data_IF_973577704450
#
_entry.id   IF_973577704450
#
_cell.length_a   1.000
_cell.length_b   1.000
_cell.length_c   1.000
_cell.angle_alpha   90.00
_cell.angle_beta   90.00
_cell.angle_gamma   90.00
#
_symmetry.space_group_name_H-M   'P 1'
#
loop_
_entity.id
_entity.type
_entity.pdbx_description
1 polymer ?
#
# COMPACT_ATOMS: atom_id res chain seq x y z
N UNK A 1 14.46 21.49 4.05
CA UNK A 1 14.13 20.48 4.94
C UNK A 1 13.25 19.69 4.47
N UNK A 2 13.33 18.37 4.26
CA UNK A 2 12.30 17.61 3.52
C UNK A 2 11.96 17.13 4.42
N UNK A 3 9.68 16.59 3.94
CA UNK A 3 9.13 15.59 5.16
C UNK A 3 9.97 13.97 4.61
N UNK A 4 9.50 13.38 5.39
CA UNK A 4 9.33 11.58 5.04
C UNK A 4 7.63 11.15 5.24
N UNK A 5 7.27 10.79 3.98
CA UNK A 5 5.88 10.33 3.94
C UNK A 5 5.34 8.58 3.56
N UNK A 6 4.41 8.34 3.68
CA UNK A 6 4.21 6.92 2.72
C UNK A 6 3.04 6.68 1.93
N UNK A 7 2.96 6.67 0.76
CA UNK A 7 2.07 6.68 -0.11
C UNK A 7 1.29 5.44 -0.11
N UNK A 8 0.47 5.28 0.07
CA UNK A 8 -0.59 3.38 -0.56
C UNK A 8 -1.21 3.83 -1.27
N UNK A 9 -0.90 2.71 -2.19
CA UNK A 9 -2.05 2.34 -3.49
C UNK A 9 -2.98 1.05 -2.67
N UNK A 10 -3.78 0.70 -2.19
CA UNK A 10 -4.44 -0.76 -1.46
C UNK A 10 -5.65 -1.04 -3.05
N UNK A 11 -5.60 -2.28 -2.55
CA UNK A 11 -6.95 -3.01 -3.64
C UNK A 11 -8.61 -3.07 -2.81
N UNK A 12 -8.65 -1.98 -3.11
CA UNK A 12 -10.35 -1.39 -2.96
C UNK A 12 -11.83 -2.68 -3.65
N UNK A 13 -11.47 -3.69 -2.89
CA UNK A 13 -12.54 -4.97 -3.69
C UNK A 13 -12.54 -5.61 -2.90
N UNK A 14 -13.63 -6.08 -1.96
CA UNK A 14 -13.85 -6.58 -1.10
C UNK A 14 -13.71 -8.47 -1.39
N UNK A 15 -13.71 -8.80 -2.91
CA UNK A 15 -13.96 -9.85 -3.53
C UNK A 15 -12.57 -10.17 -3.90
N UNK A 16 -11.10 -9.27 -4.28
CA UNK A 16 -10.21 -9.42 -4.84
C UNK A 16 -9.54 -10.37 -4.02
N UNK A 17 -8.41 -11.29 -4.99
CA UNK A 17 -7.38 -12.50 -4.21
C UNK A 17 -6.65 -12.49 -5.29
N UNK A 18 -5.25 -12.30 -4.62
CA UNK A 18 -3.82 -12.57 -5.39
C UNK A 18 -3.77 -13.90 -6.04
N UNK A 19 -3.16 -13.47 -7.41
CA UNK A 19 -3.36 -14.37 -8.40
C UNK A 19 -1.52 -15.16 -7.90
N UNK A 20 -1.12 -15.80 -8.66
CA UNK A 20 0.24 -17.01 -8.10
C UNK A 20 1.21 -15.94 -9.14
N UNK A 21 0.90 -15.09 -10.08
CA UNK A 21 1.79 -13.68 -10.59
C UNK A 21 1.57 -12.53 -10.38
N UNK A 22 1.06 -12.07 -9.64
CA UNK A 22 0.27 -10.78 -8.75
C UNK A 22 2.02 -10.45 -8.63
N UNK A 23 2.30 -10.84 -8.20
CA UNK A 23 4.08 -10.35 -7.56
C UNK A 23 4.60 -9.84 -8.91
N UNK A 24 4.90 -10.55 -9.81
CA UNK A 24 5.80 -11.00 -10.52
C UNK A 24 4.99 -9.82 -11.67
N UNK A 25 3.95 -9.19 -11.52
CA UNK A 25 3.10 -7.86 -13.10
C UNK A 25 3.65 -6.73 -12.01
N UNK A 26 3.20 -7.10 -10.69
CA UNK A 26 3.62 -5.80 -10.05
C UNK A 26 5.51 -5.07 -9.90
N UNK A 27 6.18 -6.48 -9.93
CA UNK A 27 7.38 -6.16 -9.44
C UNK A 27 8.19 -5.81 -11.51
N UNK A 28 7.20 -6.11 -12.16
CA UNK A 28 8.14 -5.77 -13.97
C UNK A 28 7.07 -4.32 -13.83
N UNK A 29 6.34 -3.81 -13.24
CA UNK A 29 6.08 -2.24 -13.44
C UNK A 29 7.06 -1.46 -12.39
N UNK A 30 7.14 -2.01 -11.36
CA UNK A 30 8.25 -1.11 -10.53
C UNK A 30 9.55 -1.29 -11.13
N UNK A 31 10.14 -1.98 -11.90
CA UNK A 31 11.35 -2.41 -12.23
C UNK A 31 11.22 -1.42 -14.00
N UNK A 32 10.01 -1.15 -14.65
CA UNK A 32 9.87 -0.26 -15.73
C UNK A 32 10.25 1.03 -15.58
N UNK A 33 9.41 1.48 -14.42
CA UNK A 33 9.50 2.38 -13.91
C UNK A 33 10.90 3.16 -12.76
N UNK A 34 12.40 2.11 -12.83
CA UNK A 34 12.98 2.20 -12.71
C UNK A 34 13.19 2.65 -10.87
N UNK A 35 12.01 2.02 -10.10
CA UNK A 35 11.48 2.13 -9.02
C UNK A 35 12.34 0.96 -8.17
N UNK A 36 12.99 0.33 -8.43
CA UNK A 36 13.96 -1.01 -7.70
C UNK A 36 14.70 -1.25 -8.53
N UNK A 37 15.90 -1.68 -8.41
CA UNK A 37 16.63 -2.16 -9.03
C UNK A 37 17.64 -3.64 -8.25
N UNK A 38 17.53 -3.89 -7.20
CA UNK A 38 17.57 -5.14 -6.47
C UNK A 38 17.01 -6.37 -6.49
N UNK A 39 16.88 -7.51 -5.93
CA UNK A 39 16.01 -8.20 -5.23
C UNK A 39 15.78 -7.87 -3.60
N UNK A 40 14.21 -7.82 -4.18
CA UNK A 40 13.57 -7.48 -2.08
C UNK A 40 13.57 -8.93 -1.53
N UNK A 41 13.42 -8.71 -0.04
CA UNK A 41 13.33 -10.02 0.88
C UNK A 41 11.70 -9.84 1.15
N UNK A 42 11.63 -11.24 1.39
CA UNK A 42 10.57 -11.69 1.51
C UNK A 42 10.17 -11.92 3.01
N UNK A 43 9.08 -11.26 3.94
CA UNK A 43 8.78 -11.51 5.16
C UNK A 43 7.48 -12.22 5.27
N UNK A 44 7.47 -13.48 5.65
CA UNK A 44 6.00 -14.20 5.63
C UNK A 44 5.51 -13.83 6.82
N UNK A 45 4.04 -12.97 6.32
CA UNK A 45 2.95 -12.86 7.22
C UNK A 45 2.01 -13.80 7.97
N UNK A 46 1.90 -14.82 8.06
CA UNK A 46 1.99 -15.87 8.94
C UNK A 46 2.68 -15.97 10.26
N UNK A 47 3.83 -15.35 10.23
CA UNK A 47 5.12 -15.51 11.17
C UNK A 47 5.30 -14.39 11.61
N UNK A 48 6.03 -13.85 13.00
CA UNK A 48 6.35 -12.53 12.96
C UNK A 48 7.70 -12.53 12.26
N UNK A 49 7.96 -11.61 12.31
CA UNK A 49 9.21 -10.71 11.86
C UNK A 49 10.48 -11.41 11.59
N UNK A 50 10.86 -12.10 12.65
CA UNK A 50 11.90 -13.12 12.65
C UNK A 50 12.16 -14.41 11.84
N UNK A 51 11.01 -14.75 11.36
CA UNK A 51 11.32 -15.43 9.78
C UNK A 51 11.32 -14.83 8.64
N UNK A 52 12.14 -13.92 8.36
CA UNK A 52 12.58 -13.44 7.82
C UNK A 52 13.42 -14.66 6.49
N UNK A 53 13.29 -14.42 4.88
CA UNK A 53 14.31 -15.04 3.92
C UNK A 53 14.17 -14.36 3.46
N UNK A 54 15.50 -14.34 2.91
CA UNK A 54 16.33 -13.54 1.57
C UNK A 54 15.92 -14.33 -0.05
N UNK A 55 14.99 -15.64 0.10
CA UNK A 55 15.05 -16.16 -1.26
C UNK A 55 13.63 -15.06 -1.76
N UNK A 56 13.60 -14.89 -3.05
CA UNK A 56 12.38 -14.64 -3.75
C UNK A 56 11.54 -15.54 -4.05
N UNK A 57 10.96 -16.43 -2.86
CA UNK A 57 10.27 -16.64 -3.49
C UNK A 57 8.68 -16.06 -3.62
N UNK A 58 8.56 -15.30 -4.64
CA UNK A 58 6.95 -14.80 -5.51
C UNK A 58 6.04 -15.66 -5.64
N UNK A 59 6.18 -16.69 -5.69
CA UNK A 59 5.05 -18.18 -5.13
C UNK A 59 4.79 -18.40 -4.10
N UNK A 60 4.44 -17.39 -3.16
CA UNK A 60 3.24 -17.71 -2.08
C UNK A 60 1.93 -18.34 -2.13
N UNK A 61 1.72 -19.40 -1.64
CA UNK A 61 0.50 -20.00 -1.77
C UNK A 61 -0.73 -18.79 -0.95
N UNK A 62 -1.45 -19.09 -1.72
CA UNK A 62 -3.24 -18.18 -0.99
C UNK A 62 -3.03 -18.68 0.98
N UNK A 63 -3.26 -17.58 1.26
CA UNK A 63 -2.94 -17.64 2.89
C UNK A 63 -2.89 -16.06 3.60
N UNK A 64 -2.44 -16.35 5.21
CA UNK A 64 -1.88 -14.88 5.33
C UNK A 64 -1.37 -13.67 4.63
N UNK A 65 -0.64 -14.30 4.00
CA UNK A 65 0.03 -13.33 2.82
C UNK A 65 1.78 -13.17 2.89
N UNK A 66 2.05 -12.62 2.21
CA UNK A 66 3.80 -12.30 2.06
C UNK A 66 3.87 -10.63 2.13
N UNK A 67 5.25 -9.97 2.64
CA UNK A 67 5.48 -8.46 2.34
C UNK A 67 7.04 -8.46 1.21
N UNK A 68 6.66 -8.00 0.18
CA UNK A 68 7.93 -8.23 -0.11
C UNK A 68 8.85 -6.64 -0.59
N UNK A 69 9.72 -6.86 0.26
CA UNK A 69 10.51 -5.66 0.96
C UNK A 69 11.65 -5.26 -0.06
N UNK A 70 11.27 -4.36 -0.92
CA UNK A 70 12.89 -4.08 -1.60
C UNK A 70 13.06 -2.61 -1.13
N UNK A 71 14.54 -2.44 -1.55
CA UNK A 71 15.24 -1.33 -1.30
C UNK A 71 14.61 -0.16 -2.23
N UNK A 72 14.77 1.12 -1.92
CA UNK A 72 14.07 2.15 -2.60
C UNK A 72 15.07 2.68 -3.36
N UNK A 73 14.61 3.18 -4.39
CA UNK A 73 15.36 3.96 -5.38
C UNK A 73 15.61 5.69 -5.23
N UNK A 74 16.72 6.04 -5.71
CA UNK A 74 17.25 7.87 -5.97
C UNK A 74 16.88 8.48 -6.95
N UNK A 75 16.57 9.55 -6.91
CA UNK A 75 16.73 10.81 -8.14
C UNK A 75 15.69 10.80 -9.15
N UNK A 76 15.96 10.67 -10.53
CA UNK A 76 14.82 11.60 -11.36
C UNK A 76 13.72 10.89 -11.39
N UNK A 77 13.78 9.40 -11.17
CA UNK A 77 12.40 8.31 -11.28
C UNK A 77 11.26 8.58 -10.08
N UNK A 78 11.75 8.95 -9.32
CA UNK A 78 11.28 9.70 -8.17
C UNK A 78 10.35 11.10 -8.30
N UNK A 79 11.21 12.06 -9.06
CA UNK A 79 10.61 13.23 -9.47
C UNK A 79 9.04 12.66 -10.34
N UNK A 80 10.20 11.84 -11.58
CA UNK A 80 8.79 11.35 -12.35
C UNK A 80 7.41 11.12 -11.66
N UNK A 81 7.44 10.61 -10.93
CA UNK A 81 6.54 9.26 -10.04
C UNK A 81 5.98 10.33 -9.08
N UNK A 82 6.56 11.43 -8.74
CA UNK A 82 5.80 12.38 -7.15
C UNK A 82 5.62 13.67 -8.22
N UNK A 83 6.21 14.19 -9.34
CA UNK A 83 5.96 15.74 -9.66
C UNK A 83 7.19 16.33 -9.17
N UNK A 84 6.91 17.36 -8.90
CA UNK A 84 8.04 18.65 -8.87
C UNK A 84 7.81 18.14 -6.89
N UNK A 85 9.39 18.73 -5.98
CA UNK A 85 9.09 18.98 -5.08
C UNK A 85 8.60 20.11 -4.55
N UNK A 86 7.89 20.92 -3.08
CA UNK A 86 7.49 21.89 -3.05
C UNK A 86 8.74 22.63 -2.05
N UNK A 87 9.70 21.98 -1.79
CA UNK A 87 11.29 22.58 -0.89
C UNK A 87 12.50 23.22 -2.33
N UNK A 88 12.39 24.25 -2.84
CA UNK A 88 12.97 24.71 -3.33
C UNK A 88 14.27 24.79 -2.98
N UNK A 89 15.35 23.78 -2.03
CA UNK A 89 16.40 23.24 -1.54
C UNK A 89 16.54 22.14 -1.91
N UNK A 90 15.66 21.31 -2.57
CA UNK A 90 15.98 19.73 -2.88
C UNK A 90 16.03 19.72 -4.24
N UNK A 91 17.17 18.85 -4.61
CA UNK A 91 17.08 18.61 -6.13
C UNK A 91 16.63 17.38 -6.25
N UNK A 92 16.06 17.47 -7.79
CA UNK A 92 15.79 15.73 -8.05
C UNK A 92 16.51 14.98 -7.88
N UNK A 93 18.29 14.71 -8.36
CA UNK A 93 18.82 13.67 -7.31
C UNK A 93 19.08 13.70 -6.00
N UNK A 94 18.78 14.66 -5.10
CA UNK A 94 18.75 14.06 -3.38
C UNK A 94 17.27 13.46 -3.03
N UNK A 95 16.18 13.40 -4.22
CA UNK A 95 14.74 12.73 -3.49
C UNK A 95 15.30 10.92 -4.19
N UNK A 96 14.37 10.78 -2.81
CA UNK A 96 14.58 9.21 -2.97
C UNK A 96 13.07 8.28 -2.55
N UNK A 97 12.81 6.79 -2.39
CA UNK A 97 12.25 6.20 -1.84
C UNK A 97 12.95 5.73 -0.94
N UNK A 98 12.31 5.63 0.43
CA UNK A 98 13.56 5.12 1.34
C UNK A 98 13.29 3.25 1.30
N UNK A 99 12.13 2.69 0.70
CA UNK A 99 11.75 1.35 0.47
C UNK A 99 10.46 1.58 -0.31
N UNK A 100 10.16 0.20 -0.87
CA UNK A 100 8.89 -0.10 -1.83
C UNK A 100 8.80 -1.37 -0.86
N UNK A 101 7.96 -1.57 -0.25
CA UNK A 101 6.66 -2.68 0.28
C UNK A 101 5.56 -3.22 -0.26
N UNK A 102 5.22 -4.72 -0.99
CA UNK A 102 4.32 -5.12 -1.39
C UNK A 102 3.83 -6.28 -1.00
N UNK A 103 2.37 -5.96 -0.47
CA UNK A 103 1.78 -6.55 0.63
C UNK A 103 0.67 -7.35 -0.42
N UNK A 104 0.66 -8.95 -0.40
CA UNK A 104 -0.60 -9.70 -0.86
C UNK A 104 -0.50 -10.91 0.21
N UNK A 105 -1.91 -10.91 0.11
CA UNK A 105 -2.31 -12.17 0.97
C UNK A 105 -3.82 -12.16 1.02
N UNK A 106 -4.15 -13.30 1.41
CA UNK A 106 -6.16 -13.55 1.69
C UNK A 106 -6.45 -12.82 3.00
N UNK A 107 -5.27 -12.55 4.26
CA UNK A 107 -5.72 -11.71 4.96
C UNK A 107 -6.53 -10.62 4.95
N UNK A 108 -7.36 -9.87 5.62
CA UNK A 108 -7.93 -8.35 5.65
C UNK A 108 -7.21 -8.01 6.54
N UNK A 109 -6.55 -6.78 5.83
CA UNK A 109 -5.79 -5.75 6.64
C UNK A 109 -6.78 -4.38 7.12
N UNK A 110 -6.57 -4.19 8.21
CA UNK A 110 -7.49 -2.76 8.18
C UNK A 110 -6.18 -1.65 7.77
N UNK A 111 -6.49 -0.37 7.11
CA UNK A 111 -5.82 0.75 6.89
C UNK A 111 -5.17 1.86 7.85
N UNK A 112 -4.06 1.89 7.98
CA UNK A 112 -3.48 2.48 8.87
C UNK A 112 -4.32 4.13 9.14
N UNK A 113 -4.13 4.78 10.65
CA UNK A 113 -4.81 5.87 10.45
C UNK A 113 -3.76 6.54 10.58
N UNK A 114 -4.05 8.02 10.27
CA UNK A 114 -3.48 9.46 10.56
C UNK A 114 -3.87 10.55 11.28
N UNK A 115 -3.62 11.76 11.68
CA UNK A 115 -4.31 12.32 12.57
C UNK A 115 -5.21 13.07 11.52
N UNK A 116 -5.47 13.18 10.65
CA UNK A 116 -6.45 13.88 10.12
C UNK A 116 -7.43 13.10 9.36
N UNK A 117 -7.35 11.45 9.09
CA UNK A 117 -8.03 10.25 8.36
C UNK A 117 -8.07 9.11 9.71
N UNK A 118 -8.77 8.84 9.98
CA UNK A 118 -8.44 7.36 10.84
C UNK A 118 -9.42 6.68 10.41
N UNK A 119 -9.66 5.20 10.69
CA UNK A 119 -10.52 4.11 10.00
C UNK A 119 -10.13 3.13 11.41
N UNK A 120 -11.64 3.66 11.80
CA UNK A 120 -12.95 2.63 12.67
C UNK A 120 -13.09 1.09 12.37
N UNK A 121 -12.56 0.65 12.92
CA UNK A 121 -13.09 -0.84 12.93
C UNK A 121 -14.45 -1.49 13.18
N UNK A 122 -15.52 -1.23 12.94
CA UNK A 122 -17.00 -1.26 13.48
C UNK A 122 -17.16 -2.62 13.72
N UNK A 123 -16.95 -4.02 13.15
CA UNK A 123 -16.93 -4.98 12.91
C UNK A 123 -16.38 -5.88 12.58
N UNK A 124 -15.48 -7.18 13.50
CA UNK A 124 -14.35 -7.76 12.52
C UNK A 124 -15.22 -9.07 11.53
N UNK A 125 -14.03 -9.48 10.89
CA UNK A 125 -14.81 -10.32 9.00
C UNK A 125 -15.33 -11.74 10.08
N UNK A 126 -15.91 -11.99 9.60
CA UNK A 126 -16.75 -13.18 10.06
C UNK A 126 -16.83 -14.66 8.95
N UNK A 127 -16.45 -15.51 9.75
CA UNK A 127 -16.55 -17.15 9.30
C UNK A 127 -18.08 -17.70 9.61
N UNK A 128 -19.00 -18.16 8.88
CA UNK A 128 -19.96 -18.79 8.87
C UNK A 128 -20.53 -17.90 10.02
N UNK A 129 -20.88 -16.73 10.22
CA UNK A 129 -21.71 -15.80 11.39
C UNK A 129 -20.89 -15.83 12.81
N UNK A 130 -19.31 -16.20 12.33
CA UNK A 130 -18.84 -16.59 13.97
C UNK A 130 -17.50 -15.45 13.66
N UNK A 131 -17.10 -14.11 14.37
CA UNK A 131 -16.87 -13.06 14.57
C UNK A 131 -14.85 -13.83 14.28
N UNK A 132 -14.58 -13.50 13.65
CA UNK A 132 -13.28 -13.99 13.36
C UNK A 132 -11.89 -12.63 14.23
N UNK A 133 -11.29 -13.13 15.32
CA UNK A 133 -10.38 -12.76 15.71
C UNK A 133 -9.28 -11.96 15.04
N UNK A 134 -8.43 -10.77 15.33
CA UNK A 134 -7.35 -10.30 14.98
C UNK A 134 -6.18 -10.88 15.09
N UNK A 135 -5.18 -10.86 14.66
CA UNK A 135 -3.87 -11.27 15.11
C UNK A 135 -3.04 -10.16 15.21
N UNK A 136 -2.47 -9.80 16.30
CA UNK A 136 -1.60 -8.74 16.68
C UNK A 136 -0.33 -8.86 16.09
N UNK A 137 0.35 -7.92 15.23
CA UNK A 137 1.07 -7.88 14.09
C UNK A 137 2.47 -6.75 14.82
N UNK A 138 3.31 -6.55 15.45
CA UNK A 138 4.28 -6.45 15.66
C UNK A 138 5.41 -5.74 14.62
N UNK A 139 4.75 -5.30 13.32
CA UNK A 139 5.46 -5.27 12.04
C UNK A 139 6.42 -3.38 12.39
N UNK A 140 7.62 -3.74 12.14
CA UNK A 140 8.23 -1.92 12.14
C UNK A 140 8.13 -0.78 11.80
N UNK A 141 7.36 -0.87 10.55
CA UNK A 141 6.70 -0.32 9.37
C UNK A 141 4.98 0.51 9.79
N UNK A 142 4.12 0.02 10.47
CA UNK A 142 3.06 0.00 10.61
C UNK A 142 2.09 -0.31 9.42
N UNK A 143 2.60 -1.08 8.68
CA UNK A 143 1.62 -1.03 7.40
C UNK A 143 0.09 -1.15 6.77
N UNK A 144 -0.24 -2.14 8.49
CA UNK A 144 -1.60 -1.74 8.66
C UNK A 144 -2.13 -1.94 10.25
N UNK A 145 -3.23 -1.27 10.72
CA UNK A 145 -3.68 -1.34 11.64
C UNK A 145 -4.21 -2.67 12.53
N UNK A 146 -4.80 -3.46 12.04
CA UNK A 146 -4.72 -4.76 12.26
C UNK A 146 -5.15 -5.97 11.20
N UNK A 147 -4.68 -6.91 11.50
CA UNK A 147 -5.06 -7.92 10.33
C UNK A 147 -5.81 -8.94 10.73
N UNK A 148 -6.65 -10.11 9.89
CA UNK A 148 -7.73 -10.82 10.55
C UNK A 148 -7.54 -12.32 8.69
N UNK A 149 -7.64 -13.08 9.79
CA UNK A 149 -7.62 -14.26 9.12
C UNK A 149 -8.18 -14.89 8.37
N UNK A 150 -8.34 -14.79 6.97
CA UNK A 150 -9.29 -15.29 5.98
C UNK A 150 -9.77 -16.34 5.29
N UNK A 151 -10.45 -16.75 4.72
CA UNK A 151 -10.91 -18.07 4.00
C UNK A 151 -11.68 -17.33 2.86
N UNK A 152 -11.86 -17.83 1.70
CA UNK A 152 -12.91 -17.59 0.42
C UNK A 152 -14.13 -17.28 0.78
N UNK A 153 -14.57 -17.96 2.22
CA UNK A 153 -16.05 -17.70 2.97
C UNK A 153 -16.29 -16.67 3.72
N UNK A 154 -15.43 -16.44 4.14
CA UNK A 154 -15.33 -15.24 5.22
C UNK A 154 -16.00 -13.84 4.79
N UNK A 155 -16.80 -13.70 5.54
CA UNK A 155 -17.37 -12.10 4.92
C UNK A 155 -16.02 -10.87 5.25
N UNK A 156 -16.19 -9.81 4.71
CA UNK A 156 -15.53 -8.47 5.06
C UNK A 156 -15.74 -7.84 6.09
N UNK A 157 -14.94 -7.40 7.30
CA UNK A 157 -15.13 -6.44 8.24
C UNK A 157 -15.99 -5.43 7.70
N UNK A 158 -16.49 -4.52 8.78
CA UNK A 158 -17.21 -2.91 8.53
C UNK A 158 -16.32 -2.13 8.92
N UNK A 159 -15.68 -1.56 8.43
CA UNK A 159 -14.66 0.28 8.69
C UNK A 159 -15.55 1.01 8.26
N UNK A 160 -15.00 2.03 9.09
CA UNK A 160 -15.41 3.49 8.90
C UNK A 160 -14.70 4.57 8.74
N UNK A 161 -14.56 5.28 7.45
CA UNK A 161 -13.01 5.69 7.47
C UNK A 161 -14.12 7.53 8.31
N UNK A 162 -13.55 8.22 8.62
CA UNK A 162 -13.22 9.48 9.71
C UNK A 162 -12.12 10.40 9.05
N UNK A 163 -12.77 11.65 8.45
CA UNK A 163 -11.59 12.69 7.58
C UNK A 163 -11.81 13.96 8.23
N UNK A 164 -11.42 14.28 8.85
CA UNK A 164 -11.35 15.60 9.69
C UNK A 164 -11.72 17.17 8.28
N UNK A 165 -12.33 17.99 8.55
CA UNK A 165 -13.19 18.91 7.42
C UNK A 165 -11.77 19.47 6.55
N UNK A 166 -10.63 19.95 7.25
CA UNK A 166 -9.54 20.32 6.77
C UNK A 166 -8.98 19.22 5.53
N UNK A 167 -8.95 17.64 5.38
CA UNK A 167 -8.73 16.72 4.67
C UNK A 167 -9.68 16.06 4.02
N UNK A 168 -10.56 16.98 4.12
CA UNK A 168 -11.83 16.52 2.78
C UNK A 168 -11.62 16.48 1.34
N UNK A 169 -10.69 17.70 1.27
CA UNK A 169 -10.13 18.14 -0.37
C UNK A 169 -9.37 17.72 -0.45
N UNK A 170 -8.39 16.99 0.07
CA UNK A 170 -7.02 16.26 -0.21
C UNK A 170 -6.97 15.02 -0.49
N UNK A 171 -8.47 14.28 -0.09
CA UNK A 171 -8.97 13.02 -0.47
C UNK A 171 -9.12 12.80 -2.06
N UNK A 172 -8.34 11.22 -2.56
CA UNK A 172 -8.94 11.52 -3.61
C UNK A 172 -10.13 10.30 -3.62
N UNK A 173 -11.06 10.41 -3.08
CA UNK A 173 -11.72 9.08 -3.59
C UNK A 173 -13.02 9.56 -2.47
N UNK A 174 -14.41 9.37 -3.11
CA UNK A 174 -15.60 9.80 -2.41
C UNK A 174 -15.90 8.87 -2.08
N UNK A 175 -15.09 7.03 -1.98
CA UNK A 175 -15.46 5.66 -0.77
C UNK A 175 -14.09 5.02 -0.61
N UNK A 176 -14.29 4.11 0.34
CA UNK A 176 -12.95 3.71 0.36
C UNK A 176 -13.43 2.54 1.39
N UNK A 177 -13.29 1.36 1.31
CA UNK A 177 -13.52 0.20 2.09
C UNK A 177 -12.88 0.09 3.63
N UNK A 178 -12.20 1.11 4.03
CA UNK A 178 -11.05 0.99 5.18
C UNK A 178 -10.24 0.04 5.42
N UNK A 179 -9.93 -1.33 4.23
CA UNK A 179 -9.31 -2.39 4.50
C UNK A 179 -9.31 -2.82 3.07
N UNK A 180 -8.09 -3.77 3.35
CA UNK A 180 -7.22 -4.08 1.99
C UNK A 180 -6.91 -5.39 2.19
N UNK A 181 -6.77 -6.04 0.60
CA UNK A 181 -5.67 -7.64 0.98
C UNK A 181 -4.36 -7.23 0.10
N UNK A 182 -4.57 -6.92 -0.78
CA UNK A 182 -3.22 -5.94 -2.06
C UNK A 182 -2.96 -4.63 -1.51
N UNK A 183 -1.65 -3.97 -1.38
CA UNK A 183 -1.23 -2.86 -1.29
C UNK A 183 -0.02 -3.04 -1.80
N UNK A 184 0.45 -1.81 -1.91
CA UNK A 184 1.72 -1.29 -2.57
C UNK A 184 1.78 -0.37 -1.73
N UNK A 185 3.03 -0.14 -1.08
CA UNK A 185 3.41 1.08 -0.48
C UNK A 185 4.82 1.48 -0.27
N UNK A 186 4.70 2.74 -0.83
CA UNK A 186 5.94 3.75 -1.50
C UNK A 186 6.34 4.67 -0.18
N UNK A 187 7.51 4.23 0.53
CA UNK A 187 8.02 5.54 1.55
C UNK A 187 8.77 6.06 0.60
N UNK A 188 8.34 7.56 0.91
CA UNK A 188 9.38 8.71 0.42
C UNK A 188 10.49 9.43 1.36
N UNK A 189 11.44 9.60 0.87
CA UNK A 189 12.55 10.11 2.25
C UNK A 189 13.25 11.44 1.81
N UNK A 190 12.67 12.34 2.60
CA UNK A 190 13.06 14.09 2.31
C UNK A 190 12.37 14.56 0.92
N UNK A 191 11.10 14.12 1.13
CA UNK A 191 10.44 14.84 -0.09
C UNK A 191 8.89 15.77 0.25
N UNK A 192 8.46 16.72 0.15
CA UNK A 192 6.65 16.98 -0.02
C UNK A 192 6.46 17.19 -1.05
N UNK A 193 5.81 16.57 -2.30
CA UNK A 193 5.46 16.82 -3.67
C UNK A 193 4.47 17.43 -3.36
N UNK A 194 4.56 18.45 -5.05
CA UNK A 194 3.77 19.41 -5.22
C UNK A 194 1.92 18.98 -5.01
N UNK A 195 1.70 18.07 -5.63
CA UNK A 195 0.29 17.32 -5.08
C UNK A 195 0.00 17.68 -3.16
N UNK A 196 0.78 17.80 -2.63
CA UNK A 196 0.04 17.38 -1.10
C UNK A 196 -0.81 19.08 -0.71
N UNK A 197 -0.48 20.12 -1.80
CA UNK A 197 -1.85 21.56 -1.64
C UNK A 197 -3.27 21.45 -2.50
N UNK A 198 -3.43 20.31 -3.25
CA UNK A 198 -4.76 19.56 -3.78
C UNK A 198 -5.01 18.33 -3.77
N UNK A 199 -4.25 17.74 -3.73
CA UNK A 199 -5.06 16.42 -4.15
C UNK A 199 -3.73 15.22 -3.68
N UNK A 200 -3.87 14.42 -2.67
CA UNK A 200 -3.51 13.45 -2.11
C UNK A 200 -3.08 12.21 -3.14
N UNK A 201 -2.83 12.12 -4.63
CA UNK A 201 -2.65 11.47 -5.23
C UNK A 201 -1.60 11.38 -6.24
N UNK A 202 -1.05 10.35 -6.68
CA UNK A 202 0.77 10.28 -7.36
C UNK A 202 0.24 11.27 -8.54
N UNK A 203 1.13 12.57 -9.56
CA UNK A 203 0.91 13.16 -11.02
C UNK A 203 1.16 12.24 -11.93
N UNK A 204 1.64 11.02 -11.39
CA UNK A 204 2.47 9.79 -12.50
C UNK A 204 1.13 9.11 -12.50
N UNK A 205 -0.33 9.57 -13.43
CA UNK A 205 -1.66 8.66 -13.38
C UNK A 205 -1.02 7.30 -14.12
N UNK A 206 -0.04 7.30 -15.49
CA UNK A 206 0.39 6.10 -16.26
C UNK A 206 1.14 5.24 -14.89
N UNK A 207 1.62 5.11 -14.45
CA UNK A 207 1.76 4.17 -13.38
C UNK A 207 0.82 3.72 -12.23
N UNK A 208 0.08 4.78 -11.81
CA UNK A 208 -1.30 3.86 -11.47
C UNK A 208 -1.84 3.60 -12.07
N UNK A 209 -2.13 3.64 -13.34
CA UNK A 209 -3.14 2.64 -14.02
C UNK A 209 -2.30 1.41 -14.21
N UNK A 210 -0.61 1.57 -14.83
CA UNK A 210 0.06 0.14 -14.65
C UNK A 210 -0.06 -0.79 -13.57
N UNK A 211 -0.06 -0.19 -12.18
CA UNK A 211 -0.14 -0.89 -11.20
C UNK A 211 -1.05 -1.23 -10.70
N UNK A 212 -2.14 -0.51 -11.25
CA UNK A 212 -4.02 -1.44 -11.62
C UNK A 212 -3.97 -2.32 -12.46
N UNK A 213 -3.23 -2.15 -13.08
CA UNK A 213 -3.18 -3.12 -14.80
C UNK A 213 -2.45 -4.70 -13.51
N UNK A 214 -1.08 -4.36 -13.09
CA UNK A 214 -1.22 -5.54 -12.05
C UNK A 214 -1.64 -6.60 -11.46
N UNK A 215 -2.75 -5.55 -10.99
CA UNK A 215 -3.24 -6.25 -9.59
C UNK A 215 -4.71 -7.43 -10.50
N UNK A 216 -5.02 -6.75 -11.73
CA UNK A 216 -6.62 -7.50 -12.13
C UNK A 216 -5.74 -7.92 -13.70
N UNK A 217 -6.73 -9.15 -13.76
CA UNK A 217 -6.27 -9.83 -15.41
C UNK A 217 -7.08 -9.42 -16.75
N UNK A 218 -8.04 -8.13 -16.32
CA UNK A 218 -8.75 -7.83 -17.36
C UNK A 218 -9.79 -6.71 -16.53
N UNK A 219 -10.25 -5.85 -17.43
CA UNK A 219 -10.52 -4.20 -17.78
C UNK A 219 -11.80 -3.71 -16.54
N UNK A 220 -11.02 -3.70 -15.37
CA UNK A 220 -11.59 -2.83 -14.73
C UNK A 220 -10.50 -1.95 -13.95
N UNK A 221 -10.14 -1.20 -14.36
CA UNK A 221 -8.67 -0.53 -13.83
C UNK A 221 -8.22 0.71 -13.03
N UNK A 222 -9.64 1.21 -12.88
CA UNK A 222 -8.89 2.90 -11.89
C UNK A 222 -9.78 3.36 -10.28
N UNK A 223 -11.26 2.33 -10.27
CA UNK A 223 -12.07 2.64 -9.17
C UNK A 223 -11.72 1.85 -8.53
N UNK A 224 -10.80 0.56 -8.51
CA UNK A 224 -10.93 -0.53 -7.56
C UNK A 224 -9.12 0.02 -6.99
N UNK A 225 -8.58 0.72 -7.37
CA UNK A 225 -6.93 1.24 -6.57
C UNK A 225 -7.27 2.41 -5.68
N UNK A 226 -7.64 2.91 -4.42
CA UNK A 226 -7.17 3.88 -3.47
C UNK A 226 -5.63 4.65 -2.75
N UNK A 227 -5.77 5.79 -3.28
CA UNK A 227 -4.66 6.30 -2.53
C UNK A 227 -4.94 7.00 -1.60
N UNK A 228 -3.82 7.12 -0.50
CA UNK A 228 -3.79 7.41 0.78
C UNK A 228 -2.38 8.04 1.19
N UNK A 229 -2.13 8.96 1.61
CA UNK A 229 -0.98 10.01 2.09
C UNK A 229 -1.08 9.70 3.22
N UNK A 230 0.07 9.30 4.12
CA UNK A 230 0.32 9.74 4.95
C UNK A 230 2.05 10.36 5.55
N UNK A 231 2.27 11.73 6.76
CA UNK A 231 3.20 12.00 6.95
C UNK A 231 3.78 11.47 7.48
N UNK A 232 5.14 11.00 7.62
CA UNK A 232 5.84 10.97 9.05
C UNK A 232 6.40 11.74 9.79
N UNK A 233 6.77 12.20 11.62
CA UNK A 233 6.57 12.93 11.98
C UNK A 233 7.92 12.30 12.96
#
# INVERSE_FOLDING_TARGET
>A
MGVEYRHFMVVDDAHWRPQSDTAVRVEAVLREWSLIDGVGHTIDLAASEQNRSDTSNSAASPGSGVAIVYPGATGPAIESLAGPSLYADIAPDDRYLMRVTLVIGDDFRVQPGSESIYFELVSPPLANGVPIEGVDYDFNDRLFAASFPSAEASSPPVVIAHIEDGAKSGVAWDSCLGYWRGGLLLSFGKDLPAFSEKLQALPARDFVAAISAAWFVADRFLSLVKEKFEALQ
#
